data_IF_801466274054
#
_entry.id   IF_801466274054
#
_cell.length_a   1.000
_cell.length_b   1.000
_cell.length_c   1.000
_cell.angle_alpha   90.00
_cell.angle_beta   90.00
_cell.angle_gamma   90.00
#
_symmetry.space_group_name_H-M   'P 1'
#
loop_
_entity.id
_entity.type
_entity.pdbx_description
1 polymer ?
#
# COMPACT_ATOMS: atom_id res chain seq x y z
N UNK A 1 -7.98 -18.43 -27.41
CA UNK A 1 -7.73 -18.87 -29.04
C UNK A 1 -8.74 -20.65 -29.11
N UNK A 2 -8.02 -21.54 -28.57
CA UNK A 2 -8.75 -22.66 -28.95
C UNK A 2 -10.32 -22.99 -28.39
N UNK A 3 -10.31 -21.89 -26.85
CA UNK A 3 -11.77 -21.64 -26.39
C UNK A 3 -12.45 -20.98 -27.37
N UNK A 4 -12.24 -19.82 -27.66
CA UNK A 4 -12.79 -19.16 -28.82
C UNK A 4 -12.82 -19.39 -30.47
N UNK A 5 -12.07 -20.51 -30.22
CA UNK A 5 -12.75 -21.55 -31.72
C UNK A 5 -13.91 -22.64 -31.11
N UNK A 6 -14.03 -23.00 -30.05
CA UNK A 6 -15.20 -23.71 -29.31
C UNK A 6 -14.46 -25.32 -29.23
N UNK A 7 -13.11 -25.15 -29.24
CA UNK A 7 -12.60 -26.40 -28.96
C UNK A 7 -12.84 -27.03 -27.62
N UNK A 8 -13.04 -27.73 -27.05
CA UNK A 8 -13.16 -28.88 -26.02
C UNK A 8 -11.77 -29.19 -25.85
N UNK A 9 -11.26 -28.22 -24.28
CA UNK A 9 -10.02 -28.63 -23.68
C UNK A 9 -10.06 -29.14 -22.47
N UNK A 10 -9.44 -30.49 -22.65
CA UNK A 10 -9.26 -31.78 -20.98
C UNK A 10 -7.90 -30.78 -20.44
N UNK A 11 -7.92 -30.71 -19.07
CA UNK A 11 -6.80 -30.30 -18.40
C UNK A 11 -6.29 -30.97 -17.13
N UNK A 12 -5.50 -31.95 -17.23
CA UNK A 12 -4.47 -32.45 -16.03
C UNK A 12 -4.13 -31.91 -15.25
N UNK A 13 -4.49 -31.88 -13.95
CA UNK A 13 -3.79 -30.87 -12.97
C UNK A 13 -3.02 -32.19 -11.81
N UNK A 14 -1.92 -31.86 -11.69
CA UNK A 14 -1.19 -32.88 -10.61
C UNK A 14 -0.49 -32.03 -9.52
N UNK A 15 -0.68 -31.81 -8.75
CA UNK A 15 -0.80 -31.03 -7.35
C UNK A 15 0.19 -31.37 -6.25
N UNK A 16 1.24 -30.89 -5.69
CA UNK A 16 1.98 -31.62 -4.58
C UNK A 16 1.85 -30.71 -3.44
N UNK A 17 1.49 -30.57 -2.18
CA UNK A 17 1.52 -29.61 -1.44
C UNK A 17 2.15 -29.89 -0.24
N UNK A 18 3.14 -29.16 0.34
CA UNK A 18 3.49 -29.81 1.62
C UNK A 18 3.03 -28.91 2.41
N UNK A 19 2.54 -29.07 4.04
CA UNK A 19 2.11 -28.14 4.90
C UNK A 19 3.15 -28.00 5.91
N UNK A 20 2.90 -27.15 6.28
CA UNK A 20 3.78 -26.76 7.88
C UNK A 20 3.83 -25.20 8.17
N UNK A 21 3.97 -25.28 9.58
CA UNK A 21 4.58 -23.84 10.61
C UNK A 21 5.98 -22.94 10.04
N UNK A 22 5.87 -22.19 8.82
CA UNK A 22 7.52 -21.51 9.21
C UNK A 22 7.19 -20.01 9.69
N UNK A 23 8.42 -19.12 10.23
CA UNK A 23 8.32 -18.10 10.57
C UNK A 23 8.29 -17.34 9.60
N UNK A 24 7.19 -15.92 9.61
CA UNK A 24 7.05 -15.04 9.25
C UNK A 24 8.04 -14.14 9.68
N UNK A 25 8.33 -13.22 8.80
CA UNK A 25 9.04 -11.75 9.32
C UNK A 25 8.70 -10.85 9.04
N UNK A 26 9.09 -9.88 9.88
CA UNK A 26 8.28 -8.44 9.63
C UNK A 26 9.48 -7.28 9.91
N UNK A 27 10.42 -7.43 8.59
CA UNK A 27 11.33 -5.97 8.53
C UNK A 27 10.71 -4.66 8.49
N UNK A 28 11.43 -4.35 9.85
CA UNK A 28 11.12 -2.95 10.41
C UNK A 28 12.28 -2.02 10.25
N UNK A 29 12.07 -0.68 9.96
CA UNK A 29 12.57 0.77 10.30
C UNK A 29 11.74 1.62 10.81
N UNK A 30 12.75 2.56 11.60
CA UNK A 30 12.34 3.98 12.01
C UNK A 30 13.58 5.15 12.08
N UNK A 31 12.49 5.92 11.11
CA UNK A 31 12.88 7.12 11.17
C UNK A 31 12.93 8.27 12.46
N UNK A 32 13.99 8.17 13.08
CA UNK A 32 13.83 9.04 14.36
C UNK A 32 13.37 10.63 13.97
N UNK A 33 12.29 11.29 14.81
CA UNK A 33 11.94 12.65 15.33
C UNK A 33 13.69 13.08 16.25
N UNK A 34 13.81 14.55 16.29
CA UNK A 34 15.38 14.33 17.39
C UNK A 34 14.62 14.63 18.61
N UNK A 35 13.19 15.02 18.64
CA UNK A 35 12.61 15.63 19.71
C UNK A 35 10.94 15.58 19.72
N UNK A 36 11.10 14.06 19.90
CA UNK A 36 9.60 12.95 19.84
C UNK A 36 9.10 12.93 21.37
N UNK A 37 8.61 13.94 22.14
CA UNK A 37 8.33 13.70 23.43
C UNK A 37 6.69 13.87 23.93
N UNK A 38 5.95 13.21 22.55
CA UNK A 38 5.10 12.46 22.75
C UNK A 38 4.89 11.28 22.62
N UNK A 39 6.18 10.48 22.21
CA UNK A 39 6.09 8.94 20.88
C UNK A 39 5.06 8.86 20.28
N UNK A 40 4.60 10.04 19.66
CA UNK A 40 3.82 9.95 18.75
C UNK A 40 4.65 9.13 17.16
N UNK A 41 3.94 8.43 16.31
CA UNK A 41 4.54 8.13 15.10
C UNK A 41 3.44 7.39 14.09
N UNK A 42 3.72 7.76 12.79
CA UNK A 42 2.97 7.64 11.69
C UNK A 42 4.09 6.10 11.61
N UNK A 43 2.98 5.22 11.18
CA UNK A 43 3.10 3.82 10.41
C UNK A 43 3.20 3.47 8.70
N UNK A 44 4.01 3.20 8.20
CA UNK A 44 3.98 3.08 6.86
C UNK A 44 4.56 1.61 6.73
N UNK A 45 3.89 1.02 5.84
CA UNK A 45 3.72 -0.29 5.50
C UNK A 45 3.05 -0.50 4.25
N UNK A 46 3.63 -2.00 3.68
CA UNK A 46 2.87 -2.40 3.11
C UNK A 46 3.42 -4.35 2.80
N UNK A 47 2.97 -5.18 1.99
CA UNK A 47 3.08 -6.62 2.04
C UNK A 47 4.45 -6.22 1.18
N UNK A 48 5.31 -7.56 1.47
CA UNK A 48 6.40 -7.92 0.75
C UNK A 48 6.53 -8.95 -0.08
N UNK A 49 5.37 -10.11 0.05
CA UNK A 49 5.25 -11.20 -0.65
C UNK A 49 4.62 -11.23 -1.33
N UNK A 50 4.50 -12.23 -2.43
CA UNK A 50 4.36 -11.77 -4.04
C UNK A 50 4.15 -12.86 -4.51
N UNK A 51 2.94 -12.93 -5.91
CA UNK A 51 3.08 -13.79 -6.80
C UNK A 51 4.39 -13.70 -7.29
N UNK A 52 4.41 -14.72 -8.67
CA UNK A 52 5.88 -14.55 -9.47
C UNK A 52 6.36 -13.49 -9.77
N UNK A 53 7.64 -12.80 -9.58
CA UNK A 53 7.72 -11.51 -9.94
C UNK A 53 7.38 -10.32 -8.96
N UNK A 54 6.31 -10.10 -9.43
CA UNK A 54 5.15 -9.52 -8.17
C UNK A 54 6.25 -7.52 -8.55
N UNK A 55 6.22 -7.06 -9.15
CA UNK A 55 7.01 -5.79 -10.00
C UNK A 55 6.49 -4.72 -9.31
N UNK A 56 4.48 -4.73 -9.96
CA UNK A 56 3.80 -3.98 -9.29
C UNK A 56 3.55 -4.35 -8.12
N UNK A 57 3.06 -5.50 -7.62
CA UNK A 57 2.32 -5.82 -6.35
C UNK A 57 3.21 -6.72 -5.47
N UNK A 58 4.16 -6.63 -4.78
CA UNK A 58 4.19 -4.85 -4.02
C UNK A 58 5.59 -4.73 -4.04
N UNK A 59 6.27 -5.01 -5.07
CA UNK A 59 7.85 -4.37 -5.15
C UNK A 59 7.89 -2.50 -5.08
N UNK A 60 6.57 -2.30 -5.93
CA UNK A 60 7.17 -0.87 -6.53
C UNK A 60 6.70 0.07 -4.84
N UNK A 61 5.85 -0.89 -4.17
CA UNK A 61 4.57 0.18 -2.90
C UNK A 61 6.63 -0.03 -1.78
N UNK A 62 6.66 -1.24 -1.87
CA UNK A 62 8.73 -1.86 -1.04
C UNK A 62 9.07 -0.33 -1.41
N UNK A 63 9.35 -0.26 -2.62
CA UNK A 63 10.44 0.77 -3.33
C UNK A 63 9.99 2.11 -2.80
N UNK A 64 8.62 2.33 -2.94
CA UNK A 64 8.50 3.47 -2.28
C UNK A 64 8.77 4.08 -1.22
N UNK A 65 8.32 3.14 -0.18
CA UNK A 65 7.98 2.99 1.62
C UNK A 65 9.36 3.18 1.60
N UNK A 66 10.77 2.74 0.82
CA UNK A 66 12.31 2.97 1.04
C UNK A 66 12.52 3.71 0.58
N UNK A 67 12.10 4.89 -0.16
CA UNK A 67 12.24 6.19 -0.65
C UNK A 67 12.13 6.88 0.80
N UNK A 68 10.42 7.39 1.21
CA UNK A 68 10.10 7.74 1.70
C UNK A 68 11.27 7.56 3.27
N UNK A 69 11.89 6.51 3.17
CA UNK A 69 12.48 6.69 4.62
C UNK A 69 14.23 7.09 4.30
N UNK A 70 14.35 7.17 3.12
CA UNK A 70 15.31 7.98 2.80
C UNK A 70 15.44 9.54 2.72
N UNK A 71 14.64 9.61 2.22
CA UNK A 71 14.31 11.12 2.51
C UNK A 71 14.03 11.93 3.85
N UNK A 72 12.79 11.39 4.35
CA UNK A 72 12.55 11.24 5.85
C UNK A 72 13.70 11.40 6.25
N UNK A 73 14.96 10.67 6.24
CA UNK A 73 16.04 10.25 7.25
C UNK A 73 17.10 11.66 6.92
N UNK A 74 17.20 12.27 5.56
CA UNK A 74 17.66 13.06 5.11
C UNK A 74 17.13 14.44 5.70
N UNK A 75 15.64 14.56 5.96
CA UNK A 75 15.32 15.82 6.75
C UNK A 75 14.50 15.67 8.22
N UNK A 76 15.13 14.62 8.57
CA UNK A 76 15.01 14.07 10.14
C UNK A 76 14.97 15.01 11.31
N UNK A 77 15.72 15.94 11.08
CA UNK A 77 15.83 17.54 11.90
C UNK A 77 14.44 18.51 12.18
N UNK A 78 13.88 17.77 10.84
CA UNK A 78 12.57 19.01 10.84
C UNK A 78 10.95 17.69 11.42
N UNK A 79 11.62 16.29 11.49
CA UNK A 79 10.47 15.99 12.28
C UNK A 79 9.79 16.49 13.51
N UNK A 80 8.27 16.11 13.84
CA UNK A 80 8.51 16.48 15.04
C UNK A 80 7.99 14.85 15.68
N UNK A 81 7.03 14.04 14.83
CA UNK A 81 7.08 12.98 15.16
C UNK A 81 7.74 11.22 14.12
N UNK A 82 8.42 10.48 15.11
CA UNK A 82 8.98 9.41 14.27
C UNK A 82 8.08 8.72 13.22
N UNK A 83 8.57 8.14 12.05
CA UNK A 83 8.04 7.19 10.99
C UNK A 83 8.69 6.08 11.29
N UNK A 84 7.69 5.32 11.22
CA UNK A 84 8.27 2.95 11.09
C UNK A 84 7.53 3.02 10.01
N UNK A 85 8.61 2.06 9.51
CA UNK A 85 8.23 1.54 8.66
C UNK A 85 8.20 0.01 8.39
N UNK A 86 7.51 -0.75 8.11
CA UNK A 86 7.04 -2.54 8.54
C UNK A 86 7.22 -2.94 6.74
N UNK A 87 7.16 -3.91 6.62
CA UNK A 87 6.95 -4.90 5.49
C UNK A 87 6.03 -6.22 6.00
N UNK A 88 4.79 -6.31 5.64
CA UNK A 88 4.24 -7.48 5.67
C UNK A 88 4.62 -8.81 5.02
N UNK A 89 4.30 -10.20 5.67
CA UNK A 89 4.36 -11.53 5.04
C UNK A 89 2.46 -11.76 5.36
N UNK A 90 2.30 -12.72 4.71
CA UNK A 90 1.09 -13.34 4.33
C UNK A 90 0.00 -12.28 3.51
N UNK A 91 0.34 -11.28 2.80
CA UNK A 91 -0.98 -10.87 2.47
C UNK A 91 -1.42 -11.48 1.66
N UNK A 92 -0.55 -12.20 0.41
CA UNK A 92 -1.12 -12.69 -0.42
C UNK A 92 -1.77 -14.22 -0.45
N UNK A 93 -1.79 -14.58 0.72
CA UNK A 93 -2.28 -15.79 1.34
C UNK A 93 -3.48 -15.47 1.73
N UNK A 94 -3.97 -14.08 1.74
CA UNK A 94 -5.26 -13.73 2.22
C UNK A 94 -5.76 -13.81 3.45
N UNK A 95 -4.41 -14.48 4.27
CA UNK A 95 -4.71 -14.38 5.99
C UNK A 95 -4.62 -12.91 6.88
N UNK A 96 -3.72 -12.43 5.81
CA UNK A 96 -2.69 -10.83 6.49
C UNK A 96 -1.98 -11.14 8.09
N UNK A 97 -1.23 -12.36 8.07
CA UNK A 97 -0.65 -12.54 9.42
C UNK A 97 0.27 -11.68 9.62
N UNK A 98 0.78 -10.94 8.78
CA UNK A 98 1.91 -10.20 9.27
C UNK A 98 1.24 -8.87 10.16
N UNK A 99 0.12 -8.04 9.89
CA UNK A 99 -0.04 -6.94 10.00
C UNK A 99 -1.44 -7.18 11.15
N UNK A 100 -2.07 -8.27 11.10
CA UNK A 100 -3.05 -8.81 12.27
C UNK A 100 -1.87 -9.19 13.25
N UNK A 101 -0.89 -9.89 13.21
CA UNK A 101 0.14 -10.04 14.30
C UNK A 101 0.39 -8.81 14.85
N UNK A 102 0.92 -7.74 14.25
CA UNK A 102 1.40 -6.66 14.24
C UNK A 102 0.07 -5.65 15.37
N UNK A 103 -1.27 -5.64 14.94
CA UNK A 103 -2.10 -5.16 15.66
C UNK A 103 -2.89 -5.74 17.31
N UNK A 104 -2.22 -7.14 16.87
CA UNK A 104 -2.79 -8.01 18.50
C UNK A 104 -1.80 -7.83 19.46
N UNK A 105 -0.51 -7.73 19.30
CA UNK A 105 0.69 -7.97 19.78
C UNK A 105 1.47 -6.51 20.70
N UNK A 106 0.97 -5.72 19.55
CA UNK A 106 1.39 -4.03 19.67
C UNK A 106 -0.05 -2.78 19.70
N UNK A 107 -1.23 -3.55 20.29
CA UNK A 107 -2.38 -3.13 20.43
C UNK A 107 -1.91 -1.46 21.46
N UNK A 108 -1.40 -1.76 22.76
CA UNK A 108 -1.31 -0.60 23.23
C UNK A 108 -0.53 0.76 22.89
N UNK A 109 0.52 0.45 21.98
CA UNK A 109 1.48 1.39 21.44
C UNK A 109 0.70 2.01 20.23
N UNK A 110 -0.05 1.24 19.34
CA UNK A 110 -0.48 1.45 18.67
C UNK A 110 -1.62 2.53 18.74
N UNK A 111 -2.64 1.97 19.61
CA UNK A 111 -3.73 2.85 19.97
C UNK A 111 -3.75 4.11 20.79
N UNK A 112 -2.30 4.14 21.69
CA UNK A 112 -1.90 5.31 22.35
C UNK A 112 -0.67 6.23 21.15
N UNK A 113 -0.25 5.85 20.72
CA UNK A 113 0.89 6.33 19.92
C UNK A 113 0.88 6.96 18.47
N UNK A 114 0.17 5.69 17.64
CA UNK A 114 -0.33 5.78 16.26
C UNK A 114 -1.32 6.72 15.62
N UNK A 115 -0.52 7.99 14.89
CA UNK A 115 -1.39 8.96 14.51
C UNK A 115 -2.09 8.55 13.07
N UNK A 116 -1.44 7.68 12.50
CA UNK A 116 -1.55 7.20 11.46
C UNK A 116 -1.26 6.01 10.61
N UNK A 117 -2.19 5.12 10.45
CA UNK A 117 -1.61 4.10 9.12
C UNK A 117 -1.79 4.36 8.27
N UNK A 118 -0.74 4.36 7.08
CA UNK A 118 -0.21 4.39 5.37
C UNK A 118 -0.13 2.79 5.32
N UNK A 119 -1.17 2.38 4.28
CA UNK A 119 -0.99 1.28 3.19
C UNK A 119 -0.85 1.62 1.90
N UNK A 120 0.85 1.41 1.77
CA UNK A 120 1.46 1.43 0.43
C UNK A 120 1.47 -0.08 -0.45
N UNK A 121 0.59 -0.04 -1.51
CA UNK A 121 0.28 -0.89 -1.97
C UNK A 121 0.08 -0.69 -3.86
N UNK A 122 0.56 -1.66 -4.48
CA UNK A 122 -0.22 -0.83 -5.91
C UNK A 122 0.13 0.12 -6.90
N UNK A 123 1.39 0.82 -6.52
CA UNK A 123 2.00 2.34 -7.33
C UNK A 123 2.55 1.88 -8.20
N UNK A 124 2.19 2.57 -9.45
CA UNK A 124 3.16 2.45 -9.98
C UNK A 124 3.14 1.80 -11.76
N UNK A 125 1.46 1.08 -11.30
CA UNK A 125 0.93 0.35 -12.69
C UNK A 125 0.51 1.22 -14.19
N UNK A 126 1.39 0.39 -15.03
CA UNK A 126 0.97 0.60 -16.17
C UNK A 126 -0.07 0.98 -16.94
N UNK A 127 0.30 0.86 -18.08
CA UNK A 127 -1.09 0.61 -19.20
C UNK A 127 -2.20 1.32 -18.80
N UNK A 128 -2.43 2.24 -18.62
CA UNK A 128 -2.93 3.51 -18.76
C UNK A 128 -4.20 3.56 -17.26
N UNK A 129 -3.24 3.48 -16.26
CA UNK A 129 -3.85 4.08 -14.95
C UNK A 129 -3.48 4.78 -14.37
N UNK A 130 -5.17 5.75 -14.11
CA UNK A 130 -4.78 7.22 -14.82
C UNK A 130 -5.84 7.77 -13.25
N UNK A 131 -6.42 7.14 -12.26
CA UNK A 131 -7.43 7.08 -11.40
C UNK A 131 -6.63 6.82 -10.20
N UNK A 132 -6.62 7.95 -8.99
CA UNK A 132 -6.50 7.64 -7.98
C UNK A 132 -7.64 7.46 -6.73
N UNK A 133 -7.24 5.95 -6.59
CA UNK A 133 -8.14 5.81 -5.54
C UNK A 133 -7.64 5.76 -4.05
N UNK A 134 -8.74 6.25 -3.29
CA UNK A 134 -8.49 6.96 -2.03
C UNK A 134 -9.27 6.51 -0.83
N UNK A 135 -8.93 5.48 0.27
CA UNK A 135 -9.57 5.12 1.16
C UNK A 135 -9.38 5.98 2.60
N UNK A 136 -9.49 7.19 2.73
CA UNK A 136 -9.00 7.77 4.16
C UNK A 136 -9.94 7.38 5.06
N UNK A 137 -9.39 7.29 6.24
CA UNK A 137 -10.43 7.06 7.70
C UNK A 137 -11.44 8.55 7.99
N UNK A 138 -12.58 8.40 8.44
CA UNK A 138 -13.35 9.60 8.25
C UNK A 138 -12.75 10.94 9.20
N UNK A 139 -11.90 10.65 9.79
CA UNK A 139 -11.16 11.75 10.83
C UNK A 139 -10.14 12.36 9.95
N UNK A 140 -9.28 12.01 8.68
CA UNK A 140 -8.64 12.11 7.69
C UNK A 140 -8.98 12.45 6.97
N UNK A 141 -10.75 12.27 6.47
CA UNK A 141 -11.29 13.05 4.76
C UNK A 141 -10.86 13.92 4.45
N UNK A 142 -11.09 15.36 4.63
CA UNK A 142 -10.65 16.72 4.07
C UNK A 142 -9.58 16.60 3.81
N UNK A 143 -8.71 16.41 5.28
CA UNK A 143 -7.17 16.36 4.80
C UNK A 143 -6.65 15.84 3.79
N UNK A 144 -6.95 14.13 3.81
CA UNK A 144 -6.37 13.93 2.76
C UNK A 144 -6.51 14.12 1.30
N UNK A 145 -7.98 14.64 1.02
CA UNK A 145 -8.27 15.13 0.13
C UNK A 145 -7.75 16.43 -0.57
N UNK A 146 -7.59 17.37 0.41
CA UNK A 146 -6.40 18.82 0.29
C UNK A 146 -5.09 18.07 0.00
N UNK A 147 -4.31 16.88 0.50
CA UNK A 147 -3.15 16.12 0.15
C UNK A 147 -3.00 16.04 -1.43
N UNK A 148 -3.96 14.73 -1.58
CA UNK A 148 -4.07 14.28 -3.10
C UNK A 148 -4.12 15.52 -4.25
N UNK A 149 -4.96 16.46 -4.13
CA UNK A 149 -5.09 17.42 -4.89
C UNK A 149 -3.90 18.24 -4.85
N UNK A 150 -3.26 18.22 -3.69
CA UNK A 150 -1.88 18.62 -4.11
C UNK A 150 -1.09 18.30 -4.81
N UNK A 151 -1.20 16.84 -4.38
CA UNK A 151 0.06 15.50 -4.83
C UNK A 151 0.03 15.31 -6.30
N UNK A 152 -1.29 15.55 -7.03
CA UNK A 152 -1.85 14.62 -7.63
C UNK A 152 -2.96 15.76 -8.69
N UNK A 153 -2.25 17.54 -9.04
CA UNK A 153 -3.26 17.99 -9.56
C UNK A 153 -4.41 17.41 -10.67
N UNK A 154 -4.83 17.81 -10.99
CA UNK A 154 -5.96 17.30 -11.88
C UNK A 154 -6.35 15.93 -12.84
N UNK A 155 -5.01 14.94 -11.70
CA UNK A 155 -6.23 13.35 -11.64
C UNK A 155 -7.37 13.42 -11.36
N UNK A 156 -7.96 12.20 -12.20
CA UNK A 156 -9.01 11.71 -11.42
C UNK A 156 -8.87 10.95 -10.36
N UNK A 157 -10.41 11.49 -9.29
CA UNK A 157 -9.75 10.45 -8.28
C UNK A 157 -11.18 10.21 -7.70
N UNK A 158 -10.87 9.36 -7.34
CA UNK A 158 -12.18 8.06 -6.78
C UNK A 158 -12.05 7.93 -5.55
N UNK A 159 -13.02 8.11 -4.15
CA UNK A 159 -13.11 8.05 -2.74
C UNK A 159 -13.77 7.36 -2.14
N UNK A 160 -13.81 6.19 -1.29
CA UNK A 160 -14.75 5.90 -0.45
C UNK A 160 -14.01 5.83 0.99
N UNK A 161 -15.12 5.41 2.05
CA UNK A 161 -14.77 5.23 3.11
C UNK A 161 -13.76 3.35 3.06
N UNK A 162 -12.60 3.65 4.09
CA UNK A 162 -11.67 2.45 4.03
C UNK A 162 -12.90 1.15 4.66
N UNK A 163 -12.56 0.21 4.02
CA UNK A 163 -13.23 -1.53 4.51
C UNK A 163 -12.09 -2.23 4.87
N UNK A 164 -12.03 -3.22 5.66
CA UNK A 164 -11.39 -4.42 5.34
C UNK A 164 -10.95 -5.00 4.52
N UNK A 165 -10.09 -4.37 3.69
CA UNK A 165 -9.30 -5.24 2.61
C UNK A 165 -7.68 -4.95 2.67
N UNK A 166 -7.08 -5.83 2.14
CA UNK A 166 -5.47 -5.87 2.33
C UNK A 166 -4.90 -5.87 3.73
N UNK A 167 -4.17 -5.20 3.94
CA UNK A 167 -3.34 -5.08 5.46
C UNK A 167 -3.99 -3.97 6.18
N UNK A 168 -5.46 -3.80 6.16
CA UNK A 168 -6.45 -2.49 7.43
C UNK A 168 -6.63 -3.21 8.40
N UNK A 169 -6.28 -3.93 8.85
CA UNK A 169 -6.64 -4.32 10.56
C UNK A 169 -6.81 -3.44 11.62
N UNK A 170 -5.67 -2.23 11.32
CA UNK A 170 -5.32 -0.95 11.90
C UNK A 170 -6.76 -0.68 12.67
N UNK A 171 -7.68 -0.31 11.14
CA UNK A 171 -8.58 0.18 11.73
C UNK A 171 -9.87 -0.63 12.45
N UNK A 172 -9.48 -1.72 12.67
CA UNK A 172 -10.71 -2.09 13.63
C UNK A 172 -10.34 -2.22 15.18
N UNK A 173 -8.64 -1.21 15.37
CA UNK A 173 -8.68 -1.31 16.87
C UNK A 173 -8.41 0.47 16.62
N UNK A 174 -9.22 1.29 15.61
CA UNK A 174 -9.25 2.65 15.85
C UNK A 174 -7.92 3.64 15.62
N UNK A 175 -6.94 2.95 15.06
CA UNK A 175 -6.23 3.94 14.49
C UNK A 175 -6.44 4.28 12.91
N UNK A 176 -6.32 5.45 13.00
CA UNK A 176 -6.96 6.02 11.28
C UNK A 176 -5.89 5.70 10.51
N UNK A 177 -6.54 5.33 9.46
CA UNK A 177 -6.05 4.21 8.25
C UNK A 177 -6.37 5.10 6.94
N UNK A 178 -5.30 5.47 6.11
CA UNK A 178 -5.21 5.60 4.50
C UNK A 178 -4.20 4.62 3.65
N UNK A 179 -5.27 3.88 2.79
CA UNK A 179 -5.05 3.08 1.63
C UNK A 179 -4.97 3.97 0.32
N UNK A 180 -3.68 4.14 -0.21
CA UNK A 180 -3.61 4.86 -1.91
C UNK A 180 -3.51 4.18 -3.05
N UNK A 181 -4.02 4.15 -3.88
CA UNK A 181 -3.25 3.19 -5.12
C UNK A 181 -3.84 3.87 -6.66
N UNK A 182 -3.67 3.42 -7.45
CA UNK A 182 -3.56 4.01 -8.91
C UNK A 182 -3.64 3.02 -9.53
N UNK A 183 -4.91 3.12 -10.24
CA UNK A 183 -5.87 1.97 -10.63
C UNK A 183 -6.16 2.72 -12.50
N UNK A 184 -7.15 1.74 -13.11
CA UNK A 184 -7.47 1.87 -14.37
C UNK A 184 -8.60 2.35 -14.44
N UNK A 185 -9.06 3.26 -15.22
CA UNK A 185 -10.23 3.88 -15.78
C UNK A 185 -11.72 2.68 -15.65
N UNK A 186 -12.96 3.05 -15.12
CA UNK A 186 -13.79 2.08 -15.69
C UNK A 186 -14.03 1.29 -17.12
N UNK A 187 -13.86 1.95 -17.61
CA UNK A 187 -13.54 1.82 -19.54
C UNK A 187 -12.67 0.41 -19.53
N UNK A 188 -11.58 0.72 -18.97
CA UNK A 188 -10.29 -0.01 -19.22
C UNK A 188 -10.61 -1.45 -18.29
N UNK A 189 -11.16 -1.53 -16.93
CA UNK A 189 -11.71 -2.49 -16.46
C UNK A 189 -12.14 -2.95 -16.86
N UNK A 190 -13.42 -2.76 -17.94
CA UNK A 190 -14.46 -3.43 -18.44
C UNK A 190 -13.87 -4.11 -19.23
N UNK A 191 -12.89 -3.47 -20.41
CA UNK A 191 -12.38 -4.29 -21.67
C UNK A 191 -11.61 -5.50 -21.23
N UNK A 192 -11.08 -5.70 -19.39
CA UNK A 192 -10.38 -6.42 -19.52
C UNK A 192 -11.13 -7.42 -18.48
N UNK A 193 -12.43 -7.76 -18.33
CA UNK A 193 -13.26 -8.39 -17.91
C UNK A 193 -13.43 -7.79 -16.12
N UNK A 194 -12.97 -6.51 -16.13
CA UNK A 194 -12.96 -6.41 -14.68
C UNK A 194 -11.76 -5.98 -13.72
N UNK A 195 -10.56 -6.31 -14.88
CA UNK A 195 -9.45 -6.72 -13.78
C UNK A 195 -9.14 -5.10 -13.56
N UNK A 196 -8.82 -4.78 -12.18
CA UNK A 196 -9.26 -3.80 -11.68
C UNK A 196 -7.61 -3.08 -11.70
N UNK A 197 -6.16 -3.96 -11.33
CA UNK A 197 -5.00 -3.47 -11.51
C UNK A 197 -4.37 -4.06 -12.72
N UNK A 198 -5.05 -4.51 -13.65
CA UNK A 198 -4.68 -4.83 -14.90
C UNK A 198 -4.48 -6.45 -14.98
N UNK A 199 -4.27 -6.52 -16.28
CA UNK A 199 -3.75 -8.26 -16.68
C UNK A 199 -2.52 -8.62 -16.16
N UNK A 200 -1.85 -8.01 -15.97
CA UNK A 200 -0.22 -8.92 -15.17
C UNK A 200 -0.26 -8.85 -14.06
N UNK A 201 -1.51 -8.20 -13.58
CA UNK A 201 -1.41 -8.34 -11.75
C UNK A 201 -1.97 -10.24 -11.41
N UNK A 202 -1.19 -10.70 -10.20
CA UNK A 202 -1.46 -11.89 -9.95
C UNK A 202 -0.66 -12.70 -10.81
N UNK A 203 0.54 -12.50 -11.71
CA UNK A 203 0.37 -13.29 -13.01
C UNK A 203 2.24 -13.25 -13.10
N UNK A 204 2.71 -14.39 -13.72
CA UNK A 204 4.18 -14.26 -14.04
C UNK A 204 4.66 -13.18 -15.10
N UNK A 205 3.36 -12.48 -15.67
CA UNK A 205 3.84 -11.39 -16.76
C UNK A 205 4.04 -9.82 -15.64
N UNK A 206 3.42 -9.99 -14.50
CA UNK A 206 3.70 -8.41 -13.33
C UNK A 206 5.67 -8.47 -13.61
N UNK A 207 6.43 -7.48 -14.05
CA UNK A 207 7.21 -7.54 -14.59
C UNK A 207 7.74 -6.15 -14.20
N UNK A 208 9.24 -5.54 -14.28
CA UNK A 208 9.69 -4.07 -14.57
C UNK A 208 9.07 -3.72 -15.77
N UNK A 209 8.48 -4.23 -16.65
CA UNK A 209 7.98 -3.83 -17.95
C UNK A 209 6.47 -3.33 -17.91
N UNK A 210 6.01 -3.48 -16.72
CA UNK A 210 4.64 -3.34 -16.66
C UNK A 210 4.28 -2.22 -15.32
N UNK A 211 5.68 -1.79 -15.15
CA UNK A 211 5.64 0.09 -14.25
C UNK A 211 6.00 0.83 -15.36
N UNK A 212 4.59 1.75 -14.89
CA UNK A 212 4.99 3.36 -15.53
C UNK A 212 5.89 4.43 -14.53
N UNK A 213 6.66 5.08 -15.25
CA UNK A 213 7.58 5.63 -14.31
C UNK A 213 6.67 7.11 -13.95
N UNK A 214 6.25 7.02 -14.57
CA UNK A 214 5.03 8.87 -14.22
C UNK A 214 3.88 8.35 -13.42
N UNK A 215 3.58 6.95 -13.18
CA UNK A 215 2.26 6.83 -12.40
C UNK A 215 2.93 6.38 -11.29
N UNK A 216 4.44 5.86 -11.15
CA UNK A 216 5.22 5.68 -10.22
C UNK A 216 5.28 6.56 -9.23
N UNK A 217 6.10 7.91 -10.21
CA UNK A 217 6.40 9.48 -9.70
C UNK A 217 5.31 10.24 -8.66
N UNK A 218 4.01 10.02 -9.16
CA UNK A 218 2.67 10.58 -8.92
C UNK A 218 2.28 9.89 -7.79
N UNK A 219 2.35 8.19 -7.54
CA UNK A 219 2.07 7.69 -6.20
C UNK A 219 3.09 7.77 -5.56
N UNK A 220 4.19 7.71 -5.70
CA UNK A 220 5.52 8.51 -4.42
C UNK A 220 5.26 9.53 -3.74
N UNK A 221 4.71 10.30 -4.85
CA UNK A 221 4.39 12.26 -4.22
C UNK A 221 3.49 12.26 -3.13
N UNK A 222 2.08 11.02 -4.16
CA UNK A 222 1.12 11.05 -3.07
C UNK A 222 1.20 11.15 -1.21
N UNK A 223 1.77 9.55 -1.68
CA UNK A 223 2.24 9.06 -0.01
C UNK A 223 3.16 10.13 0.75
N UNK A 224 3.86 10.38 -0.01
CA UNK A 224 4.91 12.08 0.44
C UNK A 224 4.09 12.79 1.20
N UNK A 225 3.25 13.56 -0.02
CA UNK A 225 2.73 14.64 0.81
C UNK A 225 1.93 14.43 1.83
N UNK A 226 1.37 13.13 2.29
CA UNK A 226 0.28 13.51 3.52
C UNK A 226 1.47 12.67 4.71
N UNK A 227 2.20 11.57 4.42
CA UNK A 227 3.54 11.04 5.85
C UNK A 227 4.29 12.45 5.75
N UNK A 228 4.70 13.66 4.67
CA UNK A 228 5.83 14.25 5.18
C UNK A 228 5.04 15.71 6.08
N UNK A 229 3.71 15.81 5.76
CA UNK A 229 2.73 16.81 6.56
C UNK A 229 2.77 16.43 7.73
N UNK A 230 1.98 15.27 7.90
CA UNK A 230 2.07 14.74 9.35
C UNK A 230 3.30 14.54 9.87
N UNK A 231 4.12 14.61 9.29
CA UNK A 231 5.61 13.92 10.23
C UNK A 231 6.02 15.06 10.98
N UNK A 232 6.12 16.67 9.70
CA UNK A 232 6.28 17.72 10.73
C UNK A 232 5.48 18.50 11.32
N UNK A 233 3.99 18.56 11.58
CA UNK A 233 3.44 19.00 12.34
C UNK A 233 3.84 18.64 13.35
N UNK A 234 4.05 19.69 14.50
CA UNK A 234 3.84 19.94 15.85
C UNK A 234 2.39 19.81 16.61
N UNK A 235 1.37 19.68 16.17
CA UNK A 235 0.34 19.51 16.93
C UNK A 235 -0.68 19.13 15.67
N UNK A 236 -1.43 18.34 16.01
CA UNK A 236 -2.72 17.90 15.03
C UNK A 236 -3.75 18.60 15.08
#
# INVERSE_FOLDING_TARGET
KLLEAGEKIDVFMNYQQKQGWAPLYLPSGTVKAPDNQSGEFILVAGHMDSWPVGASDNAAGNATAMELARVLNANRDKLSRDVRFLFWQGHEGGQMEGSTWYCDNLWDDLNKHCVMYVNIDAIGLGDGATVLHSEPAFELWNWIHEMNEFAMPGWEKDYCFPFKNADMSFLGIGVPSCYNWIYHTPELRTAWGNATLGLPYHSADDTMDTLDKNVMYYGVRDDAAFVFDLAMRKTL
#
